data_IF_738509253711
#
_entry.id   IF_738509253711
#
_cell.length_a   1.000
_cell.length_b   1.000
_cell.length_c   1.000
_cell.angle_alpha   90.00
_cell.angle_beta   90.00
_cell.angle_gamma   90.00
#
_symmetry.space_group_name_H-M   'P 1'
#
loop_
_entity.id
_entity.type
_entity.pdbx_description
1 polymer ?
#
# COMPACT_ATOMS: atom_id res chain seq x y z
N UNK A 1 -11.11 32.83 0.48
CA UNK A 1 -10.47 31.84 1.51
C UNK A 1 -8.94 32.29 1.29
N UNK A 2 -8.50 32.33 2.55
CA UNK A 2 -6.98 32.82 2.61
C UNK A 2 -6.03 31.09 2.73
N UNK A 3 -4.85 31.17 1.87
CA UNK A 3 -3.62 30.00 2.33
C UNK A 3 -3.39 29.83 3.51
N UNK A 4 -3.41 30.75 4.39
CA UNK A 4 -3.63 29.93 6.14
C UNK A 4 -4.47 29.11 6.61
N UNK A 5 -5.70 28.91 6.08
CA UNK A 5 -6.51 27.98 6.05
C UNK A 5 -6.00 26.60 5.89
N UNK A 6 -5.15 25.95 5.02
CA UNK A 6 -4.72 24.95 4.14
C UNK A 6 -3.20 24.29 5.22
N UNK A 7 -2.84 25.55 6.50
CA UNK A 7 -1.85 24.92 7.31
C UNK A 7 -2.00 24.47 8.68
N UNK A 8 -3.52 23.96 9.10
CA UNK A 8 -3.82 23.47 10.41
C UNK A 8 -4.10 22.29 10.58
N UNK A 9 -3.37 21.98 11.95
CA UNK A 9 -3.35 20.07 11.78
C UNK A 9 -4.46 19.45 12.26
N UNK A 10 -4.29 18.67 11.27
CA UNK A 10 -5.62 17.37 10.75
C UNK A 10 -5.38 17.12 9.34
N UNK A 11 -6.16 16.26 8.40
CA UNK A 11 -6.08 15.55 7.17
C UNK A 11 -6.43 16.34 6.50
N UNK A 12 -5.84 17.47 5.64
CA UNK A 12 -5.92 18.70 4.76
C UNK A 12 -7.43 18.70 4.04
N UNK A 13 -8.01 17.64 3.89
CA UNK A 13 -9.49 18.19 3.25
C UNK A 13 -10.48 17.70 4.61
N UNK A 14 -11.35 18.61 5.06
CA UNK A 14 -12.66 18.26 5.98
C UNK A 14 -13.11 17.50 5.59
N UNK A 15 -13.30 16.11 6.22
CA UNK A 15 -14.36 15.49 6.43
C UNK A 15 -15.54 15.79 6.72
N UNK A 16 -16.73 15.58 5.75
CA UNK A 16 -18.21 16.08 6.37
C UNK A 16 -18.49 14.61 5.67
N UNK A 17 -19.59 14.02 6.38
CA UNK A 17 -20.19 12.65 6.09
C UNK A 17 -19.43 11.64 5.55
N UNK A 18 -17.77 11.51 6.04
CA UNK A 18 -17.37 10.55 5.63
C UNK A 18 -16.75 10.63 3.90
N UNK A 19 -17.03 11.76 3.28
CA UNK A 19 -16.70 12.19 2.27
C UNK A 19 -15.61 13.17 2.10
N UNK A 20 -14.42 13.61 1.22
CA UNK A 20 -13.56 14.39 0.65
C UNK A 20 -14.92 15.44 0.04
N UNK A 21 -15.16 17.03 0.68
CA UNK A 21 -15.75 17.81 0.35
C UNK A 21 -14.84 18.71 -0.89
N UNK A 22 -14.06 18.72 -1.34
CA UNK A 22 -13.21 19.49 -2.08
C UNK A 22 -11.91 18.58 -2.28
N UNK A 23 -10.92 18.62 -3.70
CA UNK A 23 -9.58 18.75 -3.82
C UNK A 23 -9.87 16.94 -4.68
N UNK A 24 -8.53 16.41 -4.97
CA UNK A 24 -8.33 15.76 -6.23
C UNK A 24 -9.11 14.22 -5.98
N UNK A 25 -9.44 13.84 -4.69
CA UNK A 25 -10.32 12.93 -3.72
C UNK A 25 -11.33 12.82 -3.51
N UNK A 26 -12.03 13.96 -4.49
CA UNK A 26 -13.54 14.42 -3.68
C UNK A 26 -14.58 13.43 -4.29
N UNK A 27 -15.54 13.30 -3.33
CA UNK A 27 -17.17 12.01 -3.30
C UNK A 27 -16.27 10.56 -3.43
N UNK A 28 -14.98 10.31 -2.97
CA UNK A 28 -14.49 9.06 -2.47
C UNK A 28 -14.99 8.56 -0.81
N UNK A 29 -15.23 7.89 -0.78
CA UNK A 29 -15.67 7.63 0.68
C UNK A 29 -14.24 8.12 1.53
N UNK A 30 -14.20 7.99 2.91
CA UNK A 30 -13.16 7.94 3.99
C UNK A 30 -13.76 7.01 4.96
N UNK A 31 -12.36 6.27 5.53
CA UNK A 31 -12.90 5.71 6.25
C UNK A 31 -11.34 6.09 7.81
N UNK A 32 -11.76 6.47 9.06
CA UNK A 32 -10.79 7.10 9.99
C UNK A 32 -10.18 5.82 10.42
N UNK A 33 -9.05 5.93 10.68
CA UNK A 33 -8.27 4.96 11.60
C UNK A 33 -7.00 5.99 12.20
N UNK A 34 -6.57 4.98 13.69
CA UNK A 34 -5.35 5.57 13.86
C UNK A 34 -3.86 4.85 13.87
N UNK A 35 -3.38 5.93 13.33
CA UNK A 35 -1.89 5.84 13.30
C UNK A 35 -0.61 6.51 13.89
N UNK A 36 0.84 6.32 14.12
CA UNK A 36 1.40 7.51 14.17
C UNK A 36 2.10 8.30 13.23
N UNK A 37 2.04 9.62 14.08
CA UNK A 37 2.91 10.59 12.58
C UNK A 37 3.77 10.29 12.92
N UNK A 38 4.41 11.16 12.31
CA UNK A 38 6.39 11.86 12.31
C UNK A 38 7.03 11.90 13.35
N UNK A 39 6.29 12.63 14.36
CA UNK A 39 6.53 12.43 15.85
C UNK A 39 6.88 11.28 16.71
N UNK A 40 6.09 10.40 16.39
CA UNK A 40 5.26 9.12 16.69
C UNK A 40 4.31 9.73 17.85
N UNK A 41 3.31 10.70 17.39
CA UNK A 41 2.23 11.05 18.21
C UNK A 41 1.00 10.01 17.61
N UNK A 42 0.22 9.52 18.25
CA UNK A 42 -0.94 8.79 17.82
C UNK A 42 -1.86 9.94 17.35
N UNK A 43 -2.08 9.57 15.97
CA UNK A 43 -2.92 11.02 15.41
C UNK A 43 -3.90 9.85 14.48
N UNK A 44 -5.36 10.43 14.43
CA UNK A 44 -6.11 10.13 13.23
C UNK A 44 -5.77 10.21 11.84
N UNK A 45 -5.73 9.11 11.18
CA UNK A 45 -5.78 9.10 9.60
C UNK A 45 -6.73 8.65 8.96
N UNK A 46 -6.50 9.19 7.57
CA UNK A 46 -8.16 8.77 6.96
C UNK A 46 -7.48 7.65 6.04
N UNK A 47 -8.55 6.29 5.60
CA UNK A 47 -8.08 5.71 4.49
C UNK A 47 -9.06 5.83 3.28
N UNK A 48 -9.09 6.54 1.89
CA UNK A 48 -9.49 6.40 0.66
C UNK A 48 -9.94 5.81 0.03
N UNK A 49 -11.53 5.38 -0.05
CA UNK A 49 -11.52 4.07 -0.21
C UNK A 49 -12.36 4.73 -2.46
N UNK A 50 -11.65 3.63 -3.36
CA UNK A 50 -11.69 3.58 -4.43
C UNK A 50 -12.87 2.44 -4.76
N UNK A 51 -13.98 2.44 -4.76
CA UNK A 51 -14.98 1.78 -5.03
C UNK A 51 -14.77 0.83 -6.46
N UNK A 52 -14.25 1.72 -7.44
CA UNK A 52 -14.43 1.29 -8.75
C UNK A 52 -13.18 1.01 -9.18
N UNK A 53 -12.19 1.49 -8.50
CA UNK A 53 -10.72 0.60 -8.93
C UNK A 53 -10.21 -0.55 -7.82
N UNK A 54 -11.65 -0.65 -6.54
CA UNK A 54 -11.24 -1.76 -5.82
C UNK A 54 -9.69 -1.57 -4.88
N UNK A 55 -9.53 -0.33 -4.57
CA UNK A 55 -8.12 0.36 -3.93
C UNK A 55 -8.57 1.04 -2.77
N UNK A 56 -7.44 0.94 -1.48
CA UNK A 56 -7.88 1.50 -0.35
C UNK A 56 -6.27 2.51 -0.38
N UNK A 57 -6.57 3.85 -0.57
CA UNK A 57 -5.37 4.92 -0.42
C UNK A 57 -5.36 4.99 0.89
N UNK A 58 -4.46 4.59 1.91
CA UNK A 58 -3.84 5.12 3.07
C UNK A 58 -3.15 6.04 3.19
N UNK A 59 -2.37 6.89 1.99
CA UNK A 59 -1.50 8.09 1.83
C UNK A 59 -2.40 9.29 2.51
N UNK A 60 -2.12 9.57 3.56
CA UNK A 60 -2.97 11.45 3.49
C UNK A 60 -2.60 12.37 2.58
N UNK A 61 -3.92 13.38 2.57
CA UNK A 61 -3.48 14.10 1.52
C UNK A 61 -2.86 15.33 1.71
N UNK A 62 -2.13 15.52 2.97
CA UNK A 62 -1.01 15.92 3.40
C UNK A 62 0.35 15.82 2.23
N UNK A 63 0.57 14.40 2.16
CA UNK A 63 1.35 13.99 1.51
C UNK A 63 1.03 13.84 -0.52
N UNK A 64 0.87 15.32 -0.67
CA UNK A 64 0.08 15.62 -1.67
C UNK A 64 0.77 14.97 -3.39
N UNK A 65 1.80 14.62 -3.18
CA UNK A 65 2.17 14.48 -4.47
C UNK A 65 2.07 12.63 -4.39
N UNK A 66 2.43 11.77 -3.20
CA UNK A 66 1.96 10.61 -3.38
C UNK A 66 0.31 10.68 -3.50
N UNK A 67 -0.32 11.21 -3.02
CA UNK A 67 -1.53 10.68 -2.80
C UNK A 67 -2.54 10.62 -4.28
N UNK A 68 -1.37 12.22 -4.67
CA UNK A 68 -2.38 12.27 -6.20
C UNK A 68 -1.86 11.29 -7.16
N UNK A 69 -0.68 10.38 -6.80
CA UNK A 69 -0.46 9.28 -7.79
C UNK A 69 -1.41 8.00 -7.58
N UNK A 70 -1.18 8.05 -5.88
CA UNK A 70 -2.70 7.10 -5.24
C UNK A 70 -3.78 7.48 -5.86
N UNK A 71 -4.11 8.18 -6.21
CA UNK A 71 -5.33 8.46 -6.91
C UNK A 71 -5.82 8.22 -8.52
N UNK A 72 -4.32 8.43 -8.97
CA UNK A 72 -4.17 7.88 -10.63
C UNK A 72 -3.99 6.75 -10.73
N UNK A 73 -3.45 5.67 -10.01
CA UNK A 73 -3.25 4.75 -10.40
C UNK A 73 -4.19 3.58 -10.36
N UNK A 74 -4.29 2.82 -11.60
CA UNK A 74 -5.07 1.76 -11.51
C UNK A 74 -5.31 0.91 -10.51
N UNK A 75 -6.56 0.28 -10.71
CA UNK A 75 -6.68 -1.24 -9.57
C UNK A 75 -5.71 -2.07 -10.60
N UNK A 76 -6.00 -3.01 -9.47
CA UNK A 76 -5.30 -4.43 -9.43
C UNK A 76 -6.21 -5.68 -9.99
N UNK A 77 -6.44 -6.48 -10.82
CA UNK A 77 -7.74 -7.26 -11.06
C UNK A 77 -7.55 -8.39 -10.25
N UNK A 78 -8.54 -8.74 -9.52
CA UNK A 78 -8.00 -9.75 -8.68
C UNK A 78 -7.55 -9.59 -7.44
N UNK A 79 -7.39 -8.04 -7.22
CA UNK A 79 -6.82 -8.00 -5.64
C UNK A 79 -7.34 -6.86 -5.06
N UNK A 80 -7.67 -6.76 -4.00
CA UNK A 80 -7.83 -5.56 -3.18
C UNK A 80 -6.49 -4.35 -3.03
N UNK A 81 -6.72 -3.56 -3.76
CA UNK A 81 -5.28 -2.74 -3.95
C UNK A 81 -5.03 -1.82 -2.64
N UNK A 82 -3.76 -1.80 -1.59
CA UNK A 82 -3.82 -0.75 -0.85
C UNK A 82 -2.22 0.07 -1.35
N UNK A 83 -2.57 1.14 -1.29
CA UNK A 83 -1.29 2.21 -1.39
C UNK A 83 -0.79 3.09 -0.66
N UNK A 84 0.10 2.60 -0.26
CA UNK A 84 0.67 3.19 1.45
C UNK A 84 1.87 3.68 1.84
N UNK A 85 2.34 4.24 2.94
CA UNK A 85 3.77 4.48 3.48
C UNK A 85 4.22 2.72 4.20
N UNK A 86 4.87 2.62 4.10
CA UNK A 86 5.48 1.38 4.95
C UNK A 86 6.27 1.25 5.59
N UNK A 87 7.06 0.58 6.76
CA UNK A 87 8.46 -0.49 7.08
C UNK A 87 8.29 -1.46 6.78
N UNK A 88 9.04 -2.46 7.45
CA UNK A 88 9.25 -3.66 7.35
C UNK A 88 7.98 -4.18 8.30
N UNK A 89 7.64 -3.71 9.30
CA UNK A 89 6.79 -3.87 10.59
C UNK A 89 5.17 -2.94 10.17
N UNK A 90 5.27 -1.52 10.12
CA UNK A 90 4.16 -0.63 10.06
C UNK A 90 3.29 -0.42 8.58
N UNK A 91 2.74 -0.39 8.45
CA UNK A 91 1.41 0.42 7.52
C UNK A 91 1.06 1.73 8.10
N UNK A 92 1.20 2.51 7.47
CA UNK A 92 1.24 3.94 7.74
C UNK A 92 1.39 4.23 9.09
N UNK A 93 1.95 3.72 9.62
CA UNK A 93 2.15 4.16 10.81
C UNK A 93 1.63 3.61 12.47
N UNK A 94 0.46 2.13 11.88
CA UNK A 94 0.18 1.97 12.66
C UNK A 94 0.39 1.06 13.92
N UNK A 95 0.10 1.22 15.02
CA UNK A 95 0.86 0.07 16.25
C UNK A 95 0.09 -1.16 16.15
N UNK A 96 -0.95 -1.34 15.91
CA UNK A 96 -1.81 -2.49 15.74
C UNK A 96 -2.14 -2.60 14.19
N UNK A 97 -2.23 -3.55 13.56
CA UNK A 97 -2.12 -4.11 12.40
C UNK A 97 -3.80 -4.19 12.11
N UNK A 98 -4.59 -4.72 13.52
CA UNK A 98 -6.03 -4.98 13.10
C UNK A 98 -6.44 -3.32 13.03
N UNK A 99 -5.66 -2.37 13.03
CA UNK A 99 -6.60 -1.04 12.64
C UNK A 99 -6.74 -1.09 11.44
N UNK A 100 -5.65 -1.88 10.42
CA UNK A 100 -6.17 -1.72 8.51
C UNK A 100 -6.99 -2.92 8.50
N UNK A 101 -6.77 -3.93 8.91
CA UNK A 101 -7.64 -5.13 9.02
C UNK A 101 -9.45 -4.73 9.39
N UNK A 102 -9.69 -3.79 10.22
CA UNK A 102 -10.72 -3.30 10.23
C UNK A 102 -11.31 -2.52 9.51
N UNK A 103 -10.22 -1.49 8.94
CA UNK A 103 -10.41 -0.53 7.63
C UNK A 103 -10.88 -1.09 6.56
N UNK A 104 -9.86 -2.42 6.27
CA UNK A 104 -10.47 -3.23 4.62
C UNK A 104 -11.78 -3.72 5.33
N UNK A 105 -12.20 -4.91 6.22
CA UNK A 105 -13.63 -5.07 6.31
C UNK A 105 -14.57 -4.16 6.20
N UNK A 106 -14.88 -3.14 7.13
CA UNK A 106 -15.83 -1.82 6.76
C UNK A 106 -15.64 -1.27 5.79
N UNK A 107 -14.69 -0.88 5.14
CA UNK A 107 -14.58 -0.26 3.24
C UNK A 107 -15.57 -0.49 2.53
N UNK A 108 -16.32 -2.10 2.98
CA UNK A 108 -17.36 -2.70 2.16
C UNK A 108 -16.83 -3.08 0.14
N UNK A 109 -15.48 -3.15 0.17
CA UNK A 109 -15.33 -3.05 -0.90
C UNK A 109 -13.82 -4.59 -1.34
N UNK A 110 -13.96 -5.05 0.26
CA UNK A 110 -13.44 -6.24 0.30
C UNK A 110 -14.29 -7.41 0.62
N UNK A 111 -13.71 -8.59 -0.51
CA UNK A 111 -14.69 -9.40 -0.88
C UNK A 111 -13.99 -11.31 -0.54
N UNK A 112 -13.06 -11.04 0.51
CA UNK A 112 -11.82 -11.59 0.27
C UNK A 112 -11.09 -12.35 -0.54
N UNK A 113 -10.99 -11.43 -1.76
CA UNK A 113 -9.99 -11.43 -2.71
C UNK A 113 -8.32 -10.93 -1.97
N UNK A 114 -7.24 -11.84 -2.35
CA UNK A 114 -6.14 -11.24 -2.38
C UNK A 114 -6.29 -10.40 -1.83
N UNK A 115 -4.83 -9.29 -1.48
CA UNK A 115 -4.30 -8.08 -1.58
C UNK A 115 -3.15 -7.57 -1.47
N UNK A 116 -2.88 -6.72 -2.19
CA UNK A 116 -1.44 -6.49 -2.54
C UNK A 116 -1.25 -5.08 -2.01
N UNK A 117 0.06 -4.96 -1.23
CA UNK A 117 0.05 -3.91 -0.81
C UNK A 117 1.55 -3.36 -1.46
N UNK A 118 1.22 -2.32 -2.00
CA UNK A 118 1.80 -0.83 -2.86
C UNK A 118 2.67 -0.05 -1.68
N UNK A 119 3.64 -0.49 -1.13
CA UNK A 119 4.17 0.21 0.20
C UNK A 119 5.80 -0.30 0.36
N UNK A 120 6.73 0.84 0.30
CA UNK A 120 8.09 0.67 0.61
C UNK A 120 8.56 -0.45 1.83
N UNK A 121 9.34 -1.69 1.15
CA UNK A 121 10.24 -2.71 2.64
C UNK A 121 9.01 -3.50 3.55
N UNK A 122 7.23 -3.43 2.87
CA UNK A 122 6.07 -3.80 3.77
C UNK A 122 6.10 -5.28 3.46
N UNK A 123 7.43 -6.04 2.55
CA UNK A 123 7.22 -7.40 2.85
C UNK A 123 8.95 -7.83 2.75
N UNK A 124 9.46 -6.76 2.96
CA UNK A 124 11.16 -7.11 3.47
C UNK A 124 11.37 -8.81 4.42
N UNK A 125 10.35 -8.90 5.40
CA UNK A 125 10.89 -9.43 6.59
C UNK A 125 9.63 -10.38 6.66
N UNK A 126 9.93 -12.25 6.88
CA UNK A 126 8.87 -12.86 6.63
C UNK A 126 7.54 -12.66 8.36
N UNK A 127 8.06 -12.18 9.21
CA UNK A 127 7.33 -12.12 10.08
C UNK A 127 6.36 -10.74 10.06
N UNK A 128 6.63 -9.68 8.99
CA UNK A 128 6.48 -8.69 9.02
C UNK A 128 5.08 -7.71 8.94
N UNK A 129 5.16 -6.89 8.73
CA UNK A 129 3.72 -6.12 8.20
C UNK A 129 2.26 -6.99 7.55
N UNK A 130 2.97 -7.14 6.73
CA UNK A 130 2.55 -8.31 5.38
C UNK A 130 1.74 -9.54 5.94
N UNK A 131 2.40 -10.29 6.44
CA UNK A 131 2.66 -11.63 7.46
C UNK A 131 1.61 -11.22 8.30
N UNK A 132 1.46 -10.33 9.54
CA UNK A 132 0.41 -9.75 10.73
C UNK A 132 -1.31 -9.48 9.50
N UNK A 133 -0.79 -8.74 8.67
CA UNK A 133 -2.32 -8.87 7.90
C UNK A 133 -2.97 -9.73 7.13
N UNK A 134 -2.10 -10.69 6.36
CA UNK A 134 -2.46 -12.15 6.22
C UNK A 134 -3.35 -13.10 7.21
N UNK A 135 -2.60 -13.08 8.14
CA UNK A 135 -3.28 -13.73 9.16
C UNK A 135 -4.19 -12.91 9.82
N UNK A 136 -4.60 -11.75 9.93
CA UNK A 136 -5.88 -11.13 10.59
C UNK A 136 -6.93 -11.28 9.58
N UNK A 137 -6.34 -11.32 8.32
CA UNK A 137 -7.55 -10.93 7.10
C UNK A 137 -8.16 -12.69 6.57
N UNK A 138 -7.35 -13.10 7.11
CA UNK A 138 -7.28 -14.83 6.34
C UNK A 138 -7.73 -14.62 4.88
N UNK A 139 -6.59 -13.98 4.28
CA UNK A 139 -6.10 -14.15 3.07
C UNK A 139 -4.76 -14.17 2.77
N UNK A 140 -4.75 -13.92 1.30
CA UNK A 140 -2.84 -13.95 0.61
C UNK A 140 -2.74 -12.59 0.82
N UNK A 141 -1.61 -12.32 0.77
CA UNK A 141 -0.61 -10.30 0.71
C UNK A 141 0.19 -10.89 0.27
N UNK A 142 0.42 -9.77 -0.77
CA UNK A 142 1.84 -9.49 -1.38
C UNK A 142 2.24 -8.42 -1.38
N UNK A 143 3.02 -8.20 -1.25
CA UNK A 143 3.99 -7.27 -0.72
C UNK A 143 5.53 -6.86 -1.51
N UNK A 144 6.09 -5.98 -1.40
CA UNK A 144 7.38 -5.53 -2.23
C UNK A 144 8.50 -5.74 -0.69
N UNK A 145 9.48 -6.52 -0.94
CA UNK A 145 10.61 -6.41 -0.30
C UNK A 145 12.14 -5.55 0.05
N UNK A 146 11.60 -4.60 -1.41
CA UNK A 146 12.22 -3.25 -1.28
C UNK A 146 11.68 -1.91 -0.92
N UNK A 147 12.51 -1.01 -1.57
CA UNK A 147 11.53 0.38 -2.03
C UNK A 147 10.92 0.54 -2.88
N UNK A 148 9.56 0.85 -3.06
CA UNK A 148 8.88 1.11 -4.27
C UNK A 148 8.58 2.61 -4.67
N UNK A 149 9.26 2.49 -5.97
CA UNK A 149 9.09 4.21 -6.96
C UNK A 149 7.80 3.85 -7.65
N UNK A 150 7.33 5.27 -7.35
CA UNK A 150 6.17 5.72 -7.84
C UNK A 150 6.10 7.27 -8.50
N UNK A 151 7.08 7.95 -8.85
CA UNK A 151 6.95 8.94 -9.00
C UNK A 151 6.63 9.26 -10.54
N UNK A 152 5.39 10.03 -10.55
CA UNK A 152 4.38 10.49 -11.91
C UNK A 152 5.12 11.65 -12.71
N UNK A 153 5.93 11.80 -13.56
CA UNK A 153 6.42 12.71 -13.91
C UNK A 153 5.58 13.43 -15.00
N UNK A 154 4.42 13.68 -14.60
CA UNK A 154 3.24 13.99 -15.32
C UNK A 154 2.16 13.46 -16.04
N UNK A 155 2.51 12.04 -16.14
CA UNK A 155 1.99 10.65 -16.48
C UNK A 155 1.31 9.29 -15.61
N UNK A 156 0.53 8.50 -16.31
CA UNK A 156 0.70 7.11 -15.55
C UNK A 156 2.51 7.16 -15.05
N UNK A 157 2.24 6.57 -14.21
CA UNK A 157 4.05 6.74 -13.29
C UNK A 157 5.12 5.05 -14.23
N UNK A 158 6.07 5.89 -14.70
CA UNK A 158 7.00 5.29 -15.47
C UNK A 158 7.58 4.91 -14.70
N UNK A 159 8.12 3.43 -14.52
CA UNK A 159 8.93 2.45 -14.05
C UNK A 159 8.31 2.04 -12.45
N UNK A 160 6.91 2.23 -12.16
CA UNK A 160 6.25 1.50 -10.97
C UNK A 160 6.90 0.35 -10.82
N UNK A 161 7.47 0.29 -9.67
CA UNK A 161 7.49 -1.41 -8.96
C UNK A 161 8.64 -1.34 -7.85
N UNK A 162 8.57 -2.51 -7.21
CA UNK A 162 9.77 -2.34 -6.24
C UNK A 162 11.18 -2.80 -6.97
N UNK A 163 12.12 -1.69 -6.24
CA UNK A 163 13.44 -1.72 -7.01
C UNK A 163 14.38 -1.25 -5.66
N UNK A 164 15.68 -2.39 -6.23
CA UNK A 164 16.94 -1.70 -4.97
C UNK A 164 17.28 -0.88 -5.44
N UNK A 165 18.36 -0.22 -4.32
CA UNK A 165 18.80 0.88 -4.22
C UNK A 165 20.12 1.24 -5.50
N UNK A 166 20.14 2.13 -5.98
CA UNK A 166 21.54 2.77 -6.36
C UNK A 166 22.79 1.71 -5.35
N UNK A 167 24.21 1.51 -6.22
CA UNK A 167 25.12 0.69 -5.64
C UNK A 167 26.01 1.82 -4.61
N UNK A 168 26.54 1.47 -3.24
CA UNK A 168 27.74 1.83 -2.73
C UNK A 168 27.48 4.07 -2.63
N UNK A 169 28.17 5.07 -2.98
CA UNK A 169 28.05 6.22 -2.38
C UNK A 169 26.49 6.82 -2.74
N UNK A 170 26.15 6.23 -3.89
CA UNK A 170 24.68 6.60 -4.40
C UNK A 170 23.11 5.90 -4.19
N UNK A 171 23.37 4.77 -3.02
CA UNK A 171 22.58 4.49 -1.98
C UNK A 171 21.83 6.06 -1.56
N UNK A 172 22.69 6.83 -1.24
CA UNK A 172 21.88 8.29 -0.48
C UNK A 172 20.83 8.89 -1.77
N UNK A 173 21.38 8.74 -2.71
CA UNK A 173 20.31 9.37 -4.01
C UNK A 173 18.76 8.96 -3.77
N UNK A 174 17.82 9.74 -3.71
CA UNK A 174 16.24 9.09 -3.78
C UNK A 174 16.09 8.41 -5.47
N UNK A 175 17.07 7.95 -6.29
CA UNK A 175 16.56 7.42 -7.40
C UNK A 175 16.65 5.57 -7.41
N UNK A 176 15.88 4.93 -7.60
CA UNK A 176 16.17 3.21 -7.81
C UNK A 176 17.29 2.97 -8.36
N UNK A 177 17.50 1.80 -8.99
CA UNK A 177 18.04 1.51 -9.68
C UNK A 177 17.27 0.66 -10.35
N UNK A 178 16.86 1.04 -11.32
CA UNK A 178 15.81 0.36 -12.62
C UNK A 178 16.26 -0.51 -13.13
N UNK A 179 17.10 -0.96 -13.74
CA UNK A 179 18.19 -2.31 -13.38
C UNK A 179 17.69 -3.75 -12.85
N UNK A 180 17.63 -3.25 -12.02
CA UNK A 180 17.41 -4.43 -10.71
C UNK A 180 16.17 -3.99 -9.75
N UNK A 181 15.49 -5.22 -10.58
CA UNK A 181 13.71 -5.43 -9.67
C UNK A 181 14.27 -5.53 -8.74
N UNK A 182 13.38 -5.18 -7.45
CA UNK A 182 12.83 -5.51 -6.37
C UNK A 182 12.35 -6.82 -6.23
N UNK A 183 12.05 -7.61 -5.06
CA UNK A 183 11.16 -8.88 -4.94
C UNK A 183 10.06 -8.54 -4.31
N UNK A 184 9.15 -9.15 -4.57
CA UNK A 184 7.74 -9.35 -4.21
C UNK A 184 7.21 -10.64 -3.51
N UNK A 185 7.19 -10.36 -2.08
CA UNK A 185 6.89 -11.68 -1.73
C UNK A 185 5.28 -11.88 -0.97
N UNK A 186 4.56 -13.34 -1.14
CA UNK A 186 3.31 -13.56 -0.91
C UNK A 186 3.41 -14.27 0.50
N UNK A 187 2.23 -14.16 1.10
CA UNK A 187 1.95 -14.69 2.38
C UNK A 187 0.84 -15.86 2.36
N UNK A 188 0.45 -16.57 2.59
CA UNK A 188 -0.98 -17.55 3.02
C UNK A 188 -1.63 -17.02 3.94
N UNK A 189 -3.00 -17.36 4.26
CA UNK A 189 -3.76 -17.42 5.52
C UNK A 189 -3.34 -16.94 6.63
N UNK A 190 -1.85 -17.96 6.98
CA UNK A 190 -1.70 -18.47 8.06
C UNK A 190 -0.35 -17.49 8.20
N UNK A 191 -0.54 -16.90 7.37
CA UNK A 191 0.72 -15.58 7.77
C UNK A 191 2.23 -16.19 7.42
N UNK A 192 2.34 -16.87 6.60
CA UNK A 192 3.34 -17.69 6.58
C UNK A 192 3.70 -17.27 5.25
N UNK A 193 5.61 -17.10 4.53
CA UNK A 193 5.67 -16.89 3.34
C UNK A 193 5.13 -18.13 2.05
N UNK A 194 4.48 -18.03 0.89
CA UNK A 194 4.26 -19.27 0.04
C UNK A 194 5.05 -18.87 -1.38
N UNK A 195 5.43 -17.83 -1.67
CA UNK A 195 6.42 -17.58 -2.86
C UNK A 195 6.91 -16.13 -2.71
N UNK A 196 8.31 -16.03 -3.59
CA UNK A 196 9.05 -14.78 -3.47
C UNK A 196 9.07 -14.75 -4.90
N UNK A 197 8.80 -13.72 -5.70
CA UNK A 197 8.56 -13.28 -7.23
C UNK A 197 9.37 -11.83 -7.91
N UNK A 198 10.18 -11.73 -9.03
CA UNK A 198 10.52 -10.89 -8.93
C UNK A 198 9.61 -9.51 -9.98
N UNK A 199 8.43 -10.07 -10.22
CA UNK A 199 6.99 -9.41 -10.66
C UNK A 199 6.06 -9.39 -10.13
N UNK A 200 5.62 -7.73 -10.20
CA UNK A 200 3.82 -7.64 -9.02
C UNK A 200 3.03 -8.47 -9.56
N UNK A 201 1.82 -8.71 -9.20
CA UNK A 201 0.49 -9.03 -9.41
C UNK A 201 0.25 -7.29 -10.49
N UNK A 202 1.05 -6.46 -10.53
CA UNK A 202 0.80 -5.27 -11.22
C UNK A 202 0.73 -5.79 -12.86
N UNK A 203 2.29 -6.61 -12.90
CA UNK A 203 2.76 -6.40 -13.71
C UNK A 203 2.77 -7.38 -14.83
N UNK A 204 1.49 -8.15 -14.91
CA UNK A 204 1.11 -9.61 -15.42
C UNK A 204 1.27 -10.79 -14.49
N UNK A 205 1.67 -10.30 -13.21
CA UNK A 205 1.42 -11.67 -12.51
C UNK A 205 -0.06 -11.99 -11.52
N UNK A 206 -0.76 -12.83 -12.54
CA UNK A 206 -1.65 -13.97 -12.06
C UNK A 206 -2.29 -13.91 -10.58
N UNK A 207 -3.29 -13.79 -9.94
CA UNK A 207 -3.62 -14.47 -8.96
C UNK A 207 -2.90 -15.37 -8.67
N UNK A 208 -2.07 -15.79 -7.42
CA UNK A 208 -1.63 -16.86 -6.79
C UNK A 208 -2.41 -17.57 -6.20
N UNK A 209 -3.20 -18.38 -7.33
CA UNK A 209 -4.42 -19.64 -7.15
C UNK A 209 -3.60 -21.15 -6.59
N UNK A 210 -4.13 -21.82 -5.42
CA UNK A 210 -3.79 -22.52 -4.74
C UNK A 210 -3.50 -23.99 -5.18
N UNK A 211 -3.45 -24.06 -6.51
CA UNK A 211 -2.46 -25.10 -7.11
C UNK A 211 -0.66 -24.62 -7.59
N UNK A 212 -0.81 -23.42 -8.00
CA UNK A 212 1.00 -23.11 -8.43
C UNK A 212 1.56 -22.89 -6.78
N UNK A 213 1.48 -22.99 -5.58
CA UNK A 213 1.71 -23.02 -4.40
C UNK A 213 2.59 -24.49 -4.29
N UNK A 214 1.79 -25.57 -4.86
CA UNK A 214 2.27 -27.00 -4.76
C UNK A 214 3.18 -27.25 -5.78
N UNK A 215 2.97 -26.97 -6.81
CA UNK A 215 4.30 -27.25 -7.81
C UNK A 215 5.70 -26.31 -7.53
N UNK A 216 5.80 -24.69 -6.67
CA UNK A 216 6.82 -24.45 -6.21
C UNK A 216 7.58 -25.08 -4.87
N UNK A 217 6.83 -25.78 -4.70
CA UNK A 217 7.10 -26.59 -3.29
C UNK A 217 7.87 -27.95 -3.48
N UNK A 218 7.76 -28.64 -5.05
CA UNK A 218 7.83 -29.63 -5.84
C UNK A 218 9.62 -29.50 -6.59
N UNK A 219 9.69 -28.21 -6.91
CA UNK A 219 11.27 -27.61 -7.03
C UNK A 219 12.25 -26.91 -6.37
N UNK A 220 12.60 -27.80 -5.34
CA UNK A 220 13.77 -27.20 -4.43
C UNK A 220 14.18 -28.82 -4.05
#
# INVERSE_FOLDING_TARGET
MSLAYWFREGPAEPIENGRIQYGPGKGLPKLVFEGLDDSRKLVQKIATIDPIRKKIILIQPGDKALYLSGLRERGVEGYLYLFAHATAHRLQGVTNIEEIARTIRTSGIWHRQPILIDACNAGAVPDGVASALARSLLTHVTAPTTTTWNQAFGGPAIGQGAFEKLPGVLERLAVPNLLRPGQWRTWGPDGEPIATTRTSPRDAGGPVTGRSAREMLRKQ
#
